data_IF_370464240947
#
_entry.id   IF_370464240947
#
_cell.length_a   1.000
_cell.length_b   1.000
_cell.length_c   1.000
_cell.angle_alpha   90.00
_cell.angle_beta   90.00
_cell.angle_gamma   90.00
#
_symmetry.space_group_name_H-M   'P 1'
#
loop_
_entity.id
_entity.type
_entity.pdbx_description
1 polymer ?
#
# COMPACT_ATOMS: atom_id res chain seq x y z
N UNK A 1 11.42 4.15 13.18
CA UNK A 1 10.51 3.99 12.29
C UNK A 1 9.87 2.75 12.40
N UNK A 2 8.47 3.26 12.39
CA UNK A 2 7.64 1.95 12.32
C UNK A 2 6.94 1.57 10.53
N UNK A 3 6.95 0.62 10.54
CA UNK A 3 6.63 -0.36 9.10
C UNK A 3 5.64 -0.77 9.04
N UNK A 4 4.66 -0.29 8.13
CA UNK A 4 3.49 -0.93 7.78
C UNK A 4 3.05 -1.78 6.26
N UNK A 5 2.84 -3.13 6.07
CA UNK A 5 2.51 -3.78 5.20
C UNK A 5 0.88 -3.57 5.03
N UNK A 6 0.59 -3.46 3.74
CA UNK A 6 -0.83 -3.74 3.26
C UNK A 6 -0.80 -4.71 2.50
N UNK A 7 -1.29 -5.83 2.22
CA UNK A 7 -1.92 -6.83 1.38
C UNK A 7 -3.37 -6.68 0.55
N UNK A 8 -2.55 -6.42 -0.73
CA UNK A 8 -3.51 -5.82 -1.01
C UNK A 8 -4.22 -7.22 -2.48
N UNK A 9 -5.30 -8.01 -1.94
CA UNK A 9 -5.70 -9.29 -2.46
C UNK A 9 -7.13 -9.52 -3.19
N UNK A 10 -6.70 -9.05 -4.32
CA UNK A 10 -8.43 -8.45 -5.24
C UNK A 10 -7.62 -8.17 -6.78
N UNK A 11 -8.62 -7.08 -6.99
CA UNK A 11 -8.54 -6.49 -7.77
C UNK A 11 -7.19 -4.91 -8.23
N UNK A 12 -7.40 -4.50 -9.55
CA UNK A 12 -6.55 -3.14 -9.54
C UNK A 12 -7.27 -2.25 -8.72
N UNK A 13 -9.06 -2.26 -8.38
CA UNK A 13 -9.61 -1.56 -7.58
C UNK A 13 -9.66 -1.18 -6.64
N UNK A 14 -9.02 -2.61 -5.54
CA UNK A 14 -8.95 -2.54 -4.49
C UNK A 14 -6.91 -1.94 -3.79
N UNK A 15 -5.91 -2.33 -4.69
CA UNK A 15 -4.65 -1.44 -5.19
C UNK A 15 -4.58 -0.08 -4.65
N UNK A 16 -5.30 0.34 -5.99
CA UNK A 16 -5.02 2.11 -5.65
C UNK A 16 -5.83 2.56 -4.12
N UNK A 17 -6.44 2.35 -3.65
CA UNK A 17 -6.82 2.71 -2.56
C UNK A 17 -5.87 3.12 -1.56
N UNK A 18 -5.08 1.58 -1.50
CA UNK A 18 -3.53 1.37 -0.27
C UNK A 18 -2.81 2.10 -0.83
N UNK A 19 -2.46 2.91 -2.16
CA UNK A 19 -1.43 3.54 -2.78
C UNK A 19 -1.72 5.18 -1.77
N UNK A 20 -2.82 5.48 -2.04
CA UNK A 20 -3.33 7.11 -1.47
C UNK A 20 -3.35 7.10 -0.17
N UNK A 21 -3.87 5.55 0.33
CA UNK A 21 -3.50 5.74 2.59
C UNK A 21 -1.96 5.42 2.81
N UNK A 22 -0.98 4.91 1.56
CA UNK A 22 0.28 4.64 1.94
C UNK A 22 1.33 6.17 1.74
N UNK A 23 0.61 6.72 0.71
CA UNK A 23 1.16 7.83 0.34
C UNK A 23 1.08 8.89 2.42
N UNK A 24 -0.41 9.21 2.39
CA UNK A 24 -0.53 9.69 3.48
C UNK A 24 0.25 9.67 4.90
N UNK A 25 0.50 8.16 4.92
CA UNK A 25 1.31 7.26 5.85
C UNK A 25 3.08 7.55 5.59
N UNK A 26 3.32 7.85 4.52
CA UNK A 26 4.83 8.19 4.49
C UNK A 26 4.67 9.64 4.84
N UNK A 27 4.37 10.51 4.66
CA UNK A 27 3.84 11.83 4.78
C UNK A 27 4.15 11.76 5.98
N UNK A 28 3.61 11.35 6.86
CA UNK A 28 3.60 11.23 8.83
C UNK A 28 4.43 10.12 9.03
N UNK A 29 5.66 10.08 8.57
CA UNK A 29 6.94 9.30 8.93
C UNK A 29 6.99 8.13 8.70
N UNK A 30 5.72 7.19 8.69
CA UNK A 30 5.66 5.96 8.71
C UNK A 30 6.86 5.20 7.52
N UNK A 31 6.94 4.14 7.37
CA UNK A 31 7.57 3.00 6.14
C UNK A 31 6.42 2.46 5.59
N UNK A 32 6.28 2.58 4.45
CA UNK A 32 5.16 1.50 3.95
C UNK A 32 5.61 0.54 2.75
N UNK A 33 4.86 -0.66 2.68
CA UNK A 33 5.23 -1.32 1.44
C UNK A 33 3.63 -1.95 1.54
N UNK A 34 3.65 -2.05 -0.17
CA UNK A 34 1.97 -2.71 -0.27
C UNK A 34 2.72 -4.09 -1.25
N UNK A 35 1.78 -5.18 -0.96
CA UNK A 35 1.98 -6.70 -1.47
C UNK A 35 0.50 -6.78 -2.39
N UNK A 36 0.99 -6.91 -3.64
CA UNK A 36 -0.25 -7.24 -4.71
C UNK A 36 0.16 -8.35 -5.67
N UNK A 37 -0.87 -8.60 -5.80
CA UNK A 37 -0.50 -9.74 -7.15
C UNK A 37 0.12 -9.03 -8.44
N UNK A 38 1.34 -9.82 -8.61
CA UNK A 38 2.22 -9.49 -9.97
C UNK A 38 1.74 -8.54 -10.83
N UNK A 39 0.14 -9.32 -11.41
CA UNK A 39 -0.34 -8.39 -12.34
C UNK A 39 -1.17 -7.15 -12.29
N UNK A 40 -1.21 -6.92 -10.96
CA UNK A 40 -1.08 -5.52 -10.67
C UNK A 40 0.32 -4.92 -9.70
N UNK A 41 0.88 -5.46 -9.42
CA UNK A 41 2.28 -4.60 -9.09
C UNK A 41 3.11 -3.54 -9.46
#
# INVERSE_FOLDING_TARGET
MKHIVFLAYGTRGDVQPYVTLGLALQARGYRVSIAASEVFA
#
